data_IF_232548732286
#
_entry.id   IF_232548732286
#
_cell.length_a   1.000
_cell.length_b   1.000
_cell.length_c   1.000
_cell.angle_alpha   90.00
_cell.angle_beta   90.00
_cell.angle_gamma   90.00
#
_symmetry.space_group_name_H-M   'P 1'
#
loop_
_entity.id
_entity.type
_entity.pdbx_description
1 polymer ?
#
# COMPACT_ATOMS: atom_id res chain seq x y z
N UNK A 1 15.06 10.92 18.16
CA UNK A 1 13.65 10.59 18.23
C UNK A 1 13.49 9.18 17.59
N UNK A 2 12.44 8.33 18.11
CA UNK A 2 12.29 6.99 17.82
C UNK A 2 11.91 6.75 16.24
N UNK A 3 12.83 5.63 16.00
CA UNK A 3 12.73 5.19 14.60
C UNK A 3 11.26 5.29 13.68
N UNK A 4 10.14 4.38 14.28
CA UNK A 4 8.93 4.47 14.27
C UNK A 4 7.84 5.53 14.10
N UNK A 5 8.42 6.26 15.12
CA UNK A 5 7.63 7.69 14.64
C UNK A 5 8.14 8.54 13.70
N UNK A 6 9.27 8.46 13.05
CA UNK A 6 10.29 9.13 11.75
C UNK A 6 9.24 8.56 10.81
N UNK A 7 9.27 7.07 11.10
CA UNK A 7 8.56 6.27 9.86
C UNK A 7 7.02 6.76 9.59
N UNK A 8 6.22 6.81 10.74
CA UNK A 8 4.80 6.79 10.94
C UNK A 8 4.46 8.63 10.41
N UNK A 9 5.39 9.50 10.59
CA UNK A 9 5.18 11.08 9.83
C UNK A 9 5.64 11.14 9.01
N UNK A 10 6.74 10.21 8.08
CA UNK A 10 6.76 10.11 6.74
C UNK A 10 5.69 9.70 5.83
N UNK A 11 5.27 8.60 6.23
CA UNK A 11 4.14 7.75 5.86
C UNK A 11 2.73 8.76 6.03
N UNK A 12 2.75 9.48 7.06
CA UNK A 12 1.68 10.70 6.77
C UNK A 12 1.56 12.23 6.07
N UNK A 13 2.99 12.42 5.91
CA UNK A 13 3.19 13.40 4.69
C UNK A 13 3.24 12.74 3.06
N UNK A 14 3.40 11.67 3.17
CA UNK A 14 3.51 11.07 1.54
C UNK A 14 2.04 10.96 1.51
N UNK A 15 0.93 10.59 2.42
CA UNK A 15 -0.84 10.71 1.77
C UNK A 15 -0.84 11.87 1.95
N UNK A 16 -0.76 12.80 3.33
CA UNK A 16 -1.08 14.19 2.65
C UNK A 16 -0.70 14.80 1.23
N UNK A 17 0.43 14.26 1.15
CA UNK A 17 0.92 14.97 -0.61
C UNK A 17 -0.02 14.90 -1.26
N UNK A 18 -0.07 13.02 -1.50
CA UNK A 18 -1.18 12.75 -3.01
C UNK A 18 -2.29 12.98 -2.76
N UNK A 19 -2.68 13.19 -1.27
CA UNK A 19 -4.68 13.39 -1.19
C UNK A 19 -4.31 15.54 -1.85
N UNK A 20 -3.22 16.18 -1.52
CA UNK A 20 -3.40 17.25 -1.58
C UNK A 20 -3.29 17.48 -3.28
N UNK A 21 -2.34 16.96 -3.96
CA UNK A 21 -2.25 16.84 -6.03
C UNK A 21 -3.46 16.19 -6.27
N UNK A 22 -4.11 15.40 -5.71
CA UNK A 22 -5.05 14.52 -6.29
C UNK A 22 -6.74 15.79 -6.18
N UNK A 23 -6.94 16.15 -5.20
CA UNK A 23 -8.05 17.05 -4.99
C UNK A 23 -7.85 18.49 -5.63
N UNK A 24 -6.81 18.64 -5.81
CA UNK A 24 -5.83 19.86 -6.52
C UNK A 24 -6.45 19.72 -8.09
N UNK A 25 -6.26 18.52 -8.60
CA UNK A 25 -5.97 18.23 -9.46
C UNK A 25 -7.49 17.76 -10.20
N UNK A 26 -8.62 17.31 -9.00
CA UNK A 26 -9.77 17.00 -9.39
C UNK A 26 -11.06 18.01 -9.44
N UNK A 27 -10.98 18.99 -8.63
CA UNK A 27 -11.51 20.25 -7.99
C UNK A 27 -11.31 21.34 -8.47
N UNK A 28 -9.91 21.87 -8.49
CA UNK A 28 -9.95 23.20 -9.06
C UNK A 28 -9.62 23.03 -10.44
N UNK A 29 -10.59 23.52 -10.98
CA UNK A 29 -10.95 24.06 -12.55
C UNK A 29 -10.96 25.08 -12.52
N UNK A 30 -11.30 26.37 -12.11
CA UNK A 30 -11.08 27.47 -12.94
C UNK A 30 -10.01 28.05 -12.12
N UNK A 31 -9.33 28.88 -13.15
CA UNK A 31 -8.07 30.00 -12.71
C UNK A 31 -8.51 31.18 -12.69
N UNK A 32 -9.84 31.98 -12.48
CA UNK A 32 -10.06 33.23 -13.26
C UNK A 32 -10.12 34.23 -11.79
N UNK A 33 -9.82 33.72 -10.52
CA UNK A 33 -9.95 34.15 -9.57
C UNK A 33 -8.52 33.61 -8.75
N UNK A 34 -8.05 34.64 -7.71
CA UNK A 34 -7.19 33.90 -6.91
C UNK A 34 -7.75 33.18 -5.80
N UNK A 35 -9.16 33.36 -5.17
CA UNK A 35 -9.40 32.71 -4.04
C UNK A 35 -10.28 31.69 -4.59
N UNK A 36 -10.78 31.01 -3.69
CA UNK A 36 -11.16 29.44 -4.07
C UNK A 36 -12.58 29.47 -4.22
N UNK A 37 -13.07 29.15 -5.11
CA UNK A 37 -14.75 29.53 -5.51
C UNK A 37 -15.53 28.15 -3.86
N UNK A 38 -16.90 29.22 -3.59
CA UNK A 38 -17.66 27.63 -3.07
C UNK A 38 -17.65 26.37 -2.87
N UNK A 39 -17.99 26.38 -4.69
CA UNK A 39 -17.76 24.70 -5.39
C UNK A 39 -16.54 23.95 -4.96
N UNK A 40 -15.68 24.51 -5.73
CA UNK A 40 -14.03 24.21 -5.40
C UNK A 40 -13.88 23.86 -4.04
N UNK A 41 -14.09 24.23 -3.18
CA UNK A 41 -13.86 24.10 -1.37
C UNK A 41 -15.19 22.97 -1.06
N UNK A 42 -16.37 22.94 -1.58
CA UNK A 42 -17.26 21.71 -1.38
C UNK A 42 -16.30 20.46 -1.87
N UNK A 43 -15.90 20.56 -3.29
CA UNK A 43 -15.26 19.47 -3.55
C UNK A 43 -14.22 19.05 -3.21
N UNK A 44 -13.15 19.83 -2.43
CA UNK A 44 -12.05 19.78 -1.79
C UNK A 44 -12.69 19.01 -0.37
N UNK A 45 -13.36 19.45 0.10
CA UNK A 45 -13.49 18.83 1.95
C UNK A 45 -14.01 17.27 1.18
N UNK A 46 -15.19 17.11 0.09
CA UNK A 46 -15.51 15.90 -0.06
C UNK A 46 -14.81 14.72 -0.92
N UNK A 47 -13.38 15.45 -1.32
CA UNK A 47 -12.43 14.49 -1.82
C UNK A 47 -11.62 14.28 -0.96
N UNK A 48 -11.04 15.38 0.02
CA UNK A 48 -10.01 14.71 0.67
C UNK A 48 -11.50 13.68 2.45
N UNK A 49 -11.98 13.84 2.71
CA UNK A 49 -13.16 13.18 3.23
C UNK A 49 -13.13 11.59 2.46
N UNK A 50 -13.60 11.49 1.60
CA UNK A 50 -13.31 10.00 0.74
C UNK A 50 -12.31 9.68 0.49
N UNK A 51 -11.17 10.38 0.54
CA UNK A 51 -9.78 9.65 0.31
C UNK A 51 -9.42 9.00 2.04
N UNK A 52 -9.82 9.96 2.95
CA UNK A 52 -9.31 9.59 4.13
C UNK A 52 -9.83 8.22 4.77
N UNK A 53 -11.67 8.19 4.29
CA UNK A 53 -12.48 7.14 4.39
C UNK A 53 -11.89 5.42 3.74
N UNK A 54 -11.43 5.92 2.33
CA UNK A 54 -10.93 4.94 1.51
C UNK A 54 -9.87 4.36 1.73
N UNK A 55 -9.44 5.29 2.62
CA UNK A 55 -7.65 4.79 3.41
C UNK A 55 -7.78 3.63 4.79
N UNK A 56 -8.71 4.10 5.24
CA UNK A 56 -9.26 3.55 6.37
C UNK A 56 -9.82 2.16 5.89
N UNK A 57 -10.64 1.97 5.24
CA UNK A 57 -11.10 1.03 4.43
C UNK A 57 -10.27 -0.14 3.89
N UNK A 58 -9.00 0.32 3.50
CA UNK A 58 -8.02 -0.28 2.56
C UNK A 58 -7.11 -1.31 3.64
N UNK A 59 -7.12 0.14 5.04
CA UNK A 59 -6.34 -0.62 5.88
C UNK A 59 -6.82 -2.20 6.60
N UNK A 60 -8.11 -1.02 7.01
CA UNK A 60 -9.34 -2.61 7.55
C UNK A 60 -8.76 -3.81 6.65
N UNK A 61 -9.29 -3.89 5.18
CA UNK A 61 -9.40 -5.06 4.17
C UNK A 61 -7.78 -5.37 4.60
N UNK A 62 -6.65 -4.91 4.34
CA UNK A 62 -5.26 -4.86 4.18
C UNK A 62 -4.93 -6.29 5.26
N UNK A 63 -5.29 -5.62 6.70
CA UNK A 63 -5.25 -6.42 7.95
C UNK A 63 -5.98 -7.56 8.04
N UNK A 64 -7.45 -7.46 7.52
CA UNK A 64 -7.68 -9.14 6.97
C UNK A 64 -7.00 -9.97 5.94
N UNK A 65 -6.69 -10.04 4.83
CA UNK A 65 -6.24 -10.40 4.10
C UNK A 65 -5.12 -10.77 4.38
N UNK A 66 -3.84 -9.80 4.30
CA UNK A 66 -2.33 -10.17 4.21
C UNK A 66 -1.63 -11.29 5.45
N UNK A 67 -2.54 -11.70 6.34
CA UNK A 67 -1.73 -12.66 7.04
C UNK A 67 -2.39 -13.88 6.66
N UNK A 68 -3.29 -14.44 5.55
CA UNK A 68 -3.97 -15.36 4.40
C UNK A 68 -2.93 -14.98 3.48
N UNK A 69 -2.52 -14.29 3.19
CA UNK A 69 -1.54 -14.37 1.59
C UNK A 69 -0.22 -14.98 2.54
N UNK A 70 0.52 -13.88 3.58
CA UNK A 70 1.53 -14.42 4.04
C UNK A 70 1.31 -16.03 4.30
N UNK A 71 0.81 -16.64 4.83
CA UNK A 71 0.45 -17.88 5.02
C UNK A 71 0.37 -19.04 3.99
N UNK A 72 -0.13 -18.46 3.47
CA UNK A 72 0.44 -18.99 1.28
C UNK A 72 1.49 -19.06 1.27
N UNK A 73 2.11 -17.66 0.93
CA UNK A 73 3.43 -17.54 0.65
C UNK A 73 4.31 -18.47 0.65
N UNK A 74 4.20 -18.34 2.10
CA UNK A 74 5.39 -19.41 3.44
C UNK A 74 5.24 -21.22 3.09
N UNK A 75 3.85 -21.42 2.54
CA UNK A 75 3.68 -22.61 2.19
C UNK A 75 4.62 -23.29 0.39
N UNK A 76 4.18 -21.88 -0.12
CA UNK A 76 5.18 -22.11 -1.83
C UNK A 76 5.64 -21.98 -1.14
N UNK A 77 6.62 -21.36 -0.49
CA UNK A 77 7.98 -21.27 -0.61
C UNK A 77 8.67 -22.42 0.24
N UNK A 78 8.28 -22.81 1.03
CA UNK A 78 8.15 -24.99 2.18
C UNK A 78 8.27 -25.31 0.84
N UNK A 79 7.20 -25.47 0.03
CA UNK A 79 7.22 -26.58 -1.42
C UNK A 79 8.12 -26.42 -2.24
N UNK A 80 8.85 -25.48 -2.63
CA UNK A 80 10.01 -25.02 -3.28
C UNK A 80 11.11 -25.15 -2.89
N UNK A 81 11.24 -25.15 -1.59
CA UNK A 81 12.78 -25.51 -0.99
C UNK A 81 12.12 -27.03 -0.83
N UNK A 82 11.66 -27.54 -0.48
CA UNK A 82 11.65 -29.06 -0.47
C UNK A 82 11.74 -29.53 -1.38
N UNK A 83 11.16 -29.65 -2.59
CA UNK A 83 11.51 -29.90 -4.32
C UNK A 83 12.83 -29.94 -4.79
N UNK A 84 13.72 -28.54 -3.91
CA UNK A 84 14.79 -28.04 -4.81
C UNK A 84 15.91 -29.41 -3.71
N UNK A 85 15.47 -29.84 -2.44
CA UNK A 85 16.58 -30.52 -1.51
C UNK A 85 16.40 -32.15 -2.41
N UNK A 86 14.84 -32.41 -2.61
CA UNK A 86 14.74 -33.68 -3.31
C UNK A 86 15.75 -34.16 -3.86
N UNK A 87 15.48 -32.63 -5.54
CA UNK A 87 16.28 -32.79 -6.45
C UNK A 87 17.87 -33.34 -6.55
N UNK A 88 18.16 -32.55 -5.47
CA UNK A 88 20.07 -32.24 -5.02
C UNK A 88 19.94 -33.52 -4.22
N UNK A 89 19.48 -34.39 -3.53
CA UNK A 89 19.72 -35.43 -3.08
C UNK A 89 19.50 -36.59 -4.39
N UNK A 90 18.63 -36.63 -5.11
CA UNK A 90 18.82 -37.27 -6.62
C UNK A 90 19.99 -36.92 -7.41
N UNK A 91 20.41 -36.13 -7.82
CA UNK A 91 21.71 -35.61 -8.19
C UNK A 91 23.22 -36.26 -7.25
N UNK A 92 22.87 -36.50 -6.34
CA UNK A 92 23.84 -36.68 -5.49
C UNK A 92 24.39 -38.08 -5.49
N UNK A 93 23.01 -38.28 -5.44
CA UNK A 93 22.84 -40.31 -5.19
C UNK A 93 22.94 -40.53 -6.59
N UNK A 94 22.69 -40.26 -7.61
CA UNK A 94 23.00 -40.78 -8.84
C UNK A 94 25.01 -40.18 -9.28
N UNK A 95 25.28 -39.21 -8.87
CA UNK A 95 26.62 -38.73 -8.97
C UNK A 95 27.80 -39.74 -8.31
N UNK A 96 27.45 -40.95 -7.14
CA UNK A 96 28.05 -41.78 -6.13
C UNK A 96 27.81 -42.82 -6.64
N UNK A 97 27.10 -43.35 -7.83
CA UNK A 97 27.31 -44.43 -8.84
C UNK A 97 27.97 -44.55 -9.53
#
# INVERSE_FOLDING_TARGET
MDALVIRNMKDFQLLFNQISEMCFKTCVSTFMSRDVSTEELQCVENCSGKHIHANHKIMEVFMEVQPVIARRNMEEYQKQIKALEETQEEQNNESTR
#
